data_IF_188804986042
#
_entry.id   IF_188804986042
#
_cell.length_a   1.000
_cell.length_b   1.000
_cell.length_c   1.000
_cell.angle_alpha   90.00
_cell.angle_beta   90.00
_cell.angle_gamma   90.00
#
_symmetry.space_group_name_H-M   'P 1'
#
loop_
_entity.id
_entity.type
_entity.pdbx_description
1 polymer ?
#
# COMPACT_ATOMS: atom_id res chain seq x y z
N UNK A 1 16.59 -10.98 -30.60
CA UNK A 1 16.43 -10.38 -28.78
C UNK A 1 15.39 -10.54 -28.14
N UNK A 2 14.84 -11.80 -27.59
CA UNK A 2 13.89 -11.96 -26.73
C UNK A 2 13.76 -13.04 -25.90
N UNK A 3 15.19 -12.55 -25.07
CA UNK A 3 15.66 -13.38 -23.75
C UNK A 3 15.60 -12.53 -22.59
N UNK A 4 15.64 -11.09 -22.06
CA UNK A 4 15.88 -10.29 -21.31
C UNK A 4 14.50 -10.27 -20.30
N UNK A 5 13.26 -10.41 -20.83
CA UNK A 5 11.79 -10.08 -19.98
C UNK A 5 11.90 -11.28 -19.15
N UNK A 6 12.47 -12.41 -18.98
CA UNK A 6 12.09 -13.69 -17.59
C UNK A 6 13.32 -13.73 -16.61
N UNK A 7 14.34 -12.98 -16.07
CA UNK A 7 14.74 -12.70 -15.49
C UNK A 7 13.74 -12.03 -14.08
N UNK A 8 13.57 -10.54 -14.42
CA UNK A 8 12.24 -10.33 -13.02
C UNK A 8 11.27 -11.11 -12.74
N UNK A 9 10.68 -12.03 -13.26
CA UNK A 9 9.38 -12.87 -13.22
C UNK A 9 10.13 -14.17 -12.54
N UNK A 10 11.29 -14.59 -12.92
CA UNK A 10 11.70 -15.52 -11.72
C UNK A 10 11.97 -15.30 -10.18
N UNK A 11 12.17 -14.13 -10.19
CA UNK A 11 12.48 -13.57 -8.60
C UNK A 11 11.45 -13.27 -8.21
N UNK A 12 10.33 -13.01 -8.92
CA UNK A 12 8.88 -12.34 -8.07
C UNK A 12 8.11 -13.89 -7.48
N UNK A 13 8.51 -15.04 -8.35
CA UNK A 13 7.43 -15.99 -8.43
C UNK A 13 8.68 -16.82 -7.30
N UNK A 14 9.44 -17.02 -7.21
CA UNK A 14 10.41 -17.53 -6.03
C UNK A 14 10.09 -16.45 -4.38
N UNK A 15 9.44 -15.35 -4.53
CA UNK A 15 9.47 -14.60 -3.49
C UNK A 15 7.92 -14.81 -2.99
N UNK A 16 7.06 -15.27 -3.90
CA UNK A 16 5.97 -15.68 -3.73
C UNK A 16 5.63 -17.12 -3.56
N UNK A 17 6.74 -17.98 -3.71
CA UNK A 17 6.83 -19.61 -3.23
C UNK A 17 7.31 -19.18 -2.08
N UNK A 18 8.60 -18.53 -1.80
CA UNK A 18 9.33 -18.64 -0.23
C UNK A 18 8.29 -18.07 0.73
N UNK A 19 7.23 -17.56 0.14
CA UNK A 19 6.42 -16.69 1.43
C UNK A 19 5.02 -17.76 1.85
N UNK A 20 4.41 -18.07 0.57
CA UNK A 20 3.68 -19.43 0.50
C UNK A 20 4.21 -20.61 1.37
N UNK A 21 6.09 -20.85 0.89
CA UNK A 21 6.14 -22.07 2.17
C UNK A 21 6.30 -21.38 3.40
N UNK A 22 6.66 -20.30 3.75
CA UNK A 22 6.36 -19.96 5.22
C UNK A 22 5.39 -20.03 5.59
N UNK A 23 4.48 -19.62 4.92
CA UNK A 23 2.96 -19.66 5.45
C UNK A 23 2.75 -20.99 6.23
N UNK A 24 3.13 -22.13 5.39
CA UNK A 24 2.61 -23.41 5.26
C UNK A 24 3.30 -24.18 6.24
N UNK A 25 4.66 -23.66 6.30
CA UNK A 25 5.87 -24.86 7.04
C UNK A 25 6.87 -24.17 7.81
N UNK A 26 6.45 -22.66 8.12
CA UNK A 26 7.51 -21.70 8.89
C UNK A 26 7.39 -22.09 10.36
N UNK A 27 8.32 -22.48 11.01
CA UNK A 27 8.03 -22.41 12.52
C UNK A 27 7.58 -21.36 13.46
N UNK A 28 6.40 -21.41 13.65
CA UNK A 28 5.24 -20.30 14.14
C UNK A 28 5.19 -20.34 15.47
N UNK A 29 5.96 -18.95 16.05
CA UNK A 29 6.10 -18.73 17.49
C UNK A 29 5.36 -17.97 17.67
N UNK A 30 4.41 -17.61 19.46
CA UNK A 30 3.75 -16.28 19.33
C UNK A 30 4.22 -15.19 19.30
N UNK A 31 5.47 -14.74 19.32
CA UNK A 31 6.14 -13.60 19.26
C UNK A 31 5.90 -13.12 17.44
N UNK A 32 6.14 -14.32 16.92
CA UNK A 32 5.87 -14.04 15.26
C UNK A 32 4.52 -13.54 14.72
N UNK A 33 3.69 -14.45 15.36
CA UNK A 33 2.21 -13.80 15.13
C UNK A 33 1.49 -12.64 15.97
N UNK A 34 2.22 -12.10 17.04
CA UNK A 34 1.94 -10.96 17.53
C UNK A 34 2.70 -9.93 16.69
N UNK A 35 3.90 -9.95 16.15
CA UNK A 35 4.64 -9.10 15.06
C UNK A 35 4.25 -9.22 14.25
N UNK A 36 3.54 -9.94 13.47
CA UNK A 36 2.75 -9.96 12.26
C UNK A 36 1.39 -9.17 12.64
N UNK A 37 0.63 -9.16 13.06
CA UNK A 37 -0.34 -8.68 14.12
C UNK A 37 0.07 -7.00 14.01
N UNK A 38 0.81 -6.82 14.64
CA UNK A 38 1.46 -5.25 15.19
C UNK A 38 1.85 -4.39 13.77
N UNK A 39 1.93 -5.38 13.16
CA UNK A 39 3.20 -4.35 11.74
C UNK A 39 1.76 -4.57 10.68
N UNK A 40 1.02 -5.51 10.38
CA UNK A 40 -0.46 -5.05 10.04
C UNK A 40 -1.19 -3.68 10.17
N UNK A 41 -1.41 -3.68 11.53
CA UNK A 41 -2.59 -2.31 12.16
C UNK A 41 -1.16 -1.06 11.46
N UNK A 42 0.05 -1.49 11.75
CA UNK A 42 0.81 -0.23 11.66
C UNK A 42 1.02 -0.28 10.23
N UNK A 43 0.70 -1.18 8.93
CA UNK A 43 0.58 -0.78 7.82
C UNK A 43 -0.84 -0.21 7.54
N UNK A 44 -2.19 -0.36 8.35
CA UNK A 44 -2.79 0.75 8.38
C UNK A 44 -3.11 1.87 8.33
N UNK A 45 -2.03 2.30 9.01
CA UNK A 45 -1.68 3.50 9.30
C UNK A 45 -0.87 3.88 8.58
N UNK A 46 -0.47 3.10 8.33
CA UNK A 46 1.16 3.96 7.16
C UNK A 46 0.20 4.24 5.98
N UNK A 47 -0.42 3.39 5.41
CA UNK A 47 -1.63 3.49 4.66
C UNK A 47 -2.33 4.53 3.74
N UNK A 48 -3.13 4.73 5.53
CA UNK A 48 -4.16 6.03 5.83
C UNK A 48 -2.64 7.54 5.71
N UNK A 49 -1.58 7.08 6.26
CA UNK A 49 -0.86 8.71 6.25
C UNK A 49 -0.13 8.50 5.05
N UNK A 50 -0.06 7.39 4.48
CA UNK A 50 0.84 7.69 2.80
C UNK A 50 -0.13 8.16 1.69
N UNK A 51 -1.94 7.68 1.64
CA UNK A 51 -2.54 7.75 1.26
C UNK A 51 -3.06 9.83 1.42
N UNK A 52 -3.10 9.54 2.51
CA UNK A 52 -3.70 11.30 2.66
C UNK A 52 -2.81 12.24 2.35
N UNK A 53 -1.32 12.28 3.03
CA UNK A 53 -0.40 13.03 3.06
C UNK A 53 0.45 13.15 1.85
N UNK A 54 1.04 12.30 1.06
CA UNK A 54 2.01 11.45 0.18
C UNK A 54 1.16 11.62 -1.35
N UNK A 55 0.10 10.74 -0.82
CA UNK A 55 -0.38 10.29 -2.68
C UNK A 55 -1.56 11.44 -2.95
N UNK A 56 -2.13 12.04 -2.61
CA UNK A 56 -3.37 13.25 -2.84
C UNK A 56 -2.44 14.12 -2.22
N UNK A 57 -1.36 14.35 -2.16
CA UNK A 57 -0.45 15.42 -2.17
C UNK A 57 0.50 15.88 -3.61
N UNK A 58 0.49 17.06 -4.18
CA UNK A 58 1.34 17.19 -5.19
C UNK A 58 2.28 16.74 -5.30
N UNK A 59 3.18 15.86 -4.30
CA UNK A 59 4.43 14.95 -5.17
C UNK A 59 4.43 13.47 -5.91
N UNK A 60 3.21 12.64 -5.08
CA UNK A 60 2.52 11.60 -5.78
C UNK A 60 1.50 11.60 -6.60
N UNK A 61 0.66 12.76 -6.39
CA UNK A 61 -0.53 12.67 -6.79
C UNK A 61 -0.76 12.12 -8.39
N UNK A 62 0.37 12.54 -9.33
CA UNK A 62 0.66 11.99 -10.80
C UNK A 62 0.46 10.67 -10.42
N UNK A 63 1.11 10.03 -9.63
CA UNK A 63 0.93 8.53 -9.61
C UNK A 63 -0.20 7.96 -9.10
N UNK A 64 -1.13 8.43 -8.09
CA UNK A 64 -2.02 7.96 -7.75
C UNK A 64 -3.28 8.39 -8.35
N UNK A 65 -3.25 8.87 -8.84
CA UNK A 65 -4.48 9.95 -9.78
C UNK A 65 -5.30 8.90 -10.83
N UNK A 66 -4.06 7.99 -11.57
CA UNK A 66 -4.60 7.00 -12.40
C UNK A 66 -5.34 6.02 -11.47
N UNK A 67 -5.41 5.77 -10.85
CA UNK A 67 -6.39 4.69 -9.60
C UNK A 67 -7.37 5.31 -9.00
N UNK A 68 -7.56 6.69 -9.26
CA UNK A 68 -8.89 7.45 -8.98
C UNK A 68 -9.49 7.35 -10.50
N UNK A 69 -9.27 6.91 -11.57
CA UNK A 69 -10.04 7.16 -12.77
C UNK A 69 -9.06 8.03 -13.65
N UNK A 70 -7.99 8.67 -13.25
CA UNK A 70 -7.53 10.51 -13.32
C UNK A 70 -5.85 9.90 -14.43
N UNK A 71 -6.10 9.97 -15.67
CA UNK A 71 -4.80 9.90 -15.80
C UNK A 71 -3.68 11.29 -15.78
N UNK A 72 -2.74 11.65 -14.96
CA UNK A 72 -1.95 12.89 -15.41
C UNK A 72 -1.15 12.27 -16.17
N UNK A 73 -0.14 13.05 -17.71
CA UNK A 73 0.53 12.74 -18.29
C UNK A 73 1.96 12.41 -17.57
N UNK A 74 2.51 11.40 -17.59
CA UNK A 74 3.66 10.93 -17.18
C UNK A 74 5.25 12.11 -17.34
N UNK A 75 5.49 12.54 -15.98
CA UNK A 75 6.24 14.13 -16.67
C UNK A 75 5.55 15.36 -16.45
N UNK A 76 4.23 15.60 -15.57
CA UNK A 76 3.53 16.68 -15.07
C UNK A 76 3.79 16.94 -13.90
N UNK A 77 5.18 17.90 -14.00
CA UNK A 77 4.93 18.54 -12.73
C UNK A 77 4.16 19.38 -12.29
N UNK A 78 3.10 18.84 -11.15
CA UNK A 78 1.65 19.67 -10.85
C UNK A 78 2.52 21.39 -10.75
N UNK A 79 2.37 22.47 -11.24
CA UNK A 79 1.84 23.72 -11.44
C UNK A 79 1.09 23.85 -10.23
N UNK A 80 1.07 24.74 -9.21
CA UNK A 80 0.16 24.97 -7.80
C UNK A 80 -1.39 24.66 -7.58
N UNK A 81 -2.20 24.05 -8.59
CA UNK A 81 -3.16 23.61 -8.77
C UNK A 81 -3.28 21.80 -9.14
N UNK A 82 -2.80 21.21 -8.58
CA UNK A 82 -2.41 20.04 -9.11
C UNK A 82 -4.69 18.83 -9.06
N UNK A 83 -4.97 19.52 -8.48
CA UNK A 83 -7.03 19.07 -8.13
C UNK A 83 -7.65 19.74 -9.39
N UNK A 84 -6.95 20.72 -10.48
CA UNK A 84 -7.80 21.14 -11.42
C UNK A 84 -7.17 20.50 -12.68
N UNK A 85 -6.28 19.60 -12.67
CA UNK A 85 -5.64 18.97 -13.97
C UNK A 85 -6.48 17.72 -14.18
N UNK A 86 -7.60 17.77 -14.87
CA UNK A 86 -8.50 16.71 -15.43
C UNK A 86 -7.59 15.71 -16.74
N UNK A 87 -7.27 14.36 -16.63
CA UNK A 87 -7.38 13.46 -17.33
C UNK A 87 -8.22 13.35 -18.12
N UNK A 88 -7.73 13.44 -19.70
CA UNK A 88 -8.35 13.16 -20.68
C UNK A 88 -8.49 11.78 -21.40
N UNK A 89 -7.80 10.57 -21.14
CA UNK A 89 -7.94 9.60 -21.86
C UNK A 89 -7.59 8.26 -20.41
N UNK A 90 -8.03 7.82 -19.55
CA UNK A 90 -8.06 6.43 -18.88
C UNK A 90 -7.46 4.98 -19.46
N UNK A 91 -6.49 4.72 -19.52
CA UNK A 91 -6.05 3.58 -19.86
C UNK A 91 -6.25 2.62 -18.50
N UNK A 92 -7.65 2.00 -18.23
CA UNK A 92 -7.68 0.58 -17.49
C UNK A 92 -7.26 -0.78 -18.04
N UNK A 93 -5.79 -0.66 -17.45
CA UNK A 93 -5.28 -1.89 -17.25
C UNK A 93 -5.06 -2.76 -16.26
N UNK A 94 -4.34 -4.39 -16.49
CA UNK A 94 -4.05 -5.09 -14.84
C UNK A 94 -3.42 -3.97 -14.36
N UNK A 95 -2.30 -3.61 -14.67
CA UNK A 95 -1.69 -2.53 -14.20
C UNK A 95 -1.96 -1.41 -13.97
N UNK A 96 -1.56 -0.25 -12.92
CA UNK A 96 -1.55 0.70 -12.51
C UNK A 96 -0.29 1.63 -12.27
N UNK A 97 -0.18 3.09 -12.67
CA UNK A 97 0.83 3.52 -11.93
C UNK A 97 1.48 3.66 -10.35
N UNK A 98 -0.05 3.36 -9.73
CA UNK A 98 -0.41 3.46 -8.31
C UNK A 98 0.91 2.31 -7.55
N UNK A 99 0.53 0.91 -8.69
CA UNK A 99 0.93 -0.40 -8.55
C UNK A 99 2.64 -0.06 -7.64
N UNK A 100 3.50 1.01 -8.00
CA UNK A 100 4.56 1.17 -7.83
C UNK A 100 5.10 0.94 -6.09
N UNK A 101 3.74 1.54 -5.07
CA UNK A 101 3.52 1.77 -3.92
C UNK A 101 3.62 0.07 -3.52
N UNK A 102 2.63 -0.71 -4.18
CA UNK A 102 2.76 -2.22 -3.49
C UNK A 102 3.92 -2.83 -3.74
N UNK A 103 4.68 -2.35 -5.37
CA UNK A 103 6.39 -3.39 -5.27
C UNK A 103 7.20 -2.85 -4.59
N UNK A 104 7.23 -1.65 -4.18
CA UNK A 104 7.87 -1.22 -2.59
C UNK A 104 7.50 -1.97 -1.51
N UNK A 105 6.56 -2.29 -1.07
CA UNK A 105 6.31 -2.40 -0.03
C UNK A 105 6.14 -4.93 0.07
N UNK A 106 6.60 -4.83 -1.42
CA UNK A 106 6.40 -6.25 -1.66
C UNK A 106 8.39 -6.86 -1.47
N UNK A 107 9.21 -5.82 -2.44
CA UNK A 107 10.73 -5.79 -1.99
C UNK A 107 11.09 -5.68 -0.51
N UNK A 108 10.44 -4.91 0.07
CA UNK A 108 10.91 -4.94 1.84
C UNK A 108 10.41 -6.09 2.52
N UNK A 109 9.04 -6.50 2.06
CA UNK A 109 8.54 -7.80 2.92
C UNK A 109 9.80 -9.10 2.88
N UNK A 110 9.91 -9.19 1.37
CA UNK A 110 10.80 -10.28 0.52
C UNK A 110 12.21 -10.08 0.94
N UNK A 111 12.63 -8.76 1.05
CA UNK A 111 14.24 -8.35 1.78
C UNK A 111 14.08 -8.75 3.61
N UNK A 112 13.06 -8.49 4.33
CA UNK A 112 12.58 -8.79 5.48
C UNK A 112 12.52 -10.26 5.70
N UNK A 113 12.05 -10.89 5.25
CA UNK A 113 11.75 -12.35 4.85
C UNK A 113 12.98 -13.11 4.75
N UNK A 114 13.92 -12.60 3.68
CA UNK A 114 15.25 -13.18 3.48
C UNK A 114 16.32 -13.46 4.74
N UNK A 115 16.06 -11.87 5.38
CA UNK A 115 16.60 -11.45 6.71
C UNK A 115 16.51 -12.25 7.53
N UNK A 116 15.12 -12.46 7.73
CA UNK A 116 14.67 -13.80 9.10
C UNK A 116 15.71 -15.13 8.80
N UNK A 117 15.85 -15.50 7.89
CA UNK A 117 16.39 -16.95 7.51
C UNK A 117 18.01 -16.60 7.65
N UNK A 118 18.98 -15.27 7.72
CA UNK A 118 20.27 -15.30 7.95
C UNK A 118 20.58 -15.49 9.40
N UNK A 119 21.68 -15.71 9.97
CA UNK A 119 22.13 -15.98 11.04
C UNK A 119 22.53 -14.45 11.71
N UNK A 120 21.13 -13.78 12.85
CA UNK A 120 21.26 -13.54 14.23
C UNK A 120 20.73 -14.32 15.16
N UNK A 121 20.86 -13.69 16.38
CA UNK A 121 19.96 -14.34 17.56
C UNK A 121 19.13 -14.89 17.28
N UNK A 122 18.35 -15.89 17.73
CA UNK A 122 16.53 -15.98 17.72
C UNK A 122 15.46 -15.22 17.82
N UNK A 123 15.96 -13.89 18.48
CA UNK A 123 14.99 -12.98 18.68
C UNK A 123 14.79 -12.37 17.14
N UNK A 124 16.07 -11.82 16.89
CA UNK A 124 15.72 -11.15 15.74
C UNK A 124 15.19 -11.91 14.17
N UNK A 125 15.61 -13.05 14.18
CA UNK A 125 14.58 -14.17 12.97
C UNK A 125 13.45 -14.13 13.33
N UNK A 126 12.77 -14.11 15.04
CA UNK A 126 11.46 -14.45 14.92
C UNK A 126 10.47 -12.33 14.93
N UNK A 127 11.54 -11.23 15.16
CA UNK A 127 11.08 -10.16 14.65
C UNK A 127 10.90 -10.02 13.21
N UNK A 128 12.06 -10.24 12.27
CA UNK A 128 12.05 -10.47 10.81
C UNK A 128 10.82 -10.81 10.26
N UNK A 129 10.36 -12.24 10.43
CA UNK A 129 9.91 -13.25 10.37
C UNK A 129 8.37 -12.54 10.42
N UNK A 130 8.18 -12.13 11.75
CA UNK A 130 6.78 -11.66 11.81
C UNK A 130 6.48 -10.51 11.04
N UNK A 131 7.19 -9.54 10.75
CA UNK A 131 7.22 -8.19 9.84
C UNK A 131 7.09 -8.56 8.58
N UNK A 132 7.49 -9.51 8.06
CA UNK A 132 7.74 -9.98 6.65
C UNK A 132 6.12 -10.47 6.52
N UNK A 133 5.77 -11.40 7.05
CA UNK A 133 3.91 -11.89 6.98
C UNK A 133 3.13 -10.98 7.64
N UNK A 134 3.63 -9.92 8.36
CA UNK A 134 2.81 -8.30 8.67
C UNK A 134 2.42 -8.14 7.40
N UNK A 135 3.57 -7.17 6.61
CA UNK A 135 4.13 -6.24 5.53
C UNK A 135 3.28 -7.43 4.57
N UNK A 136 3.07 -8.68 4.13
CA UNK A 136 2.71 -9.71 3.30
C UNK A 136 0.91 -9.77 3.67
N UNK A 137 0.35 -9.87 4.79
CA UNK A 137 -1.01 -10.57 4.71
C UNK A 137 -1.76 -9.11 4.46
N UNK A 138 -1.25 -7.82 5.22
CA UNK A 138 -1.83 -6.68 4.70
C UNK A 138 -1.53 -6.37 3.52
N UNK A 139 -0.80 -6.68 2.88
CA UNK A 139 -0.35 -5.90 1.49
C UNK A 139 -1.57 -6.94 0.24
N UNK A 140 -1.78 -8.50 1.04
CA UNK A 140 -2.92 -9.09 -0.37
C UNK A 140 -4.46 -8.52 0.14
N UNK A 141 -4.40 -8.40 1.90
CA UNK A 141 -6.07 -8.08 1.88
C UNK A 141 -6.59 -6.96 1.54
N UNK A 142 -5.19 -5.79 1.37
CA UNK A 142 -5.32 -4.26 0.85
C UNK A 142 -5.69 -4.50 -0.38
N UNK A 143 -4.76 -5.29 -1.44
CA UNK A 143 -5.22 -5.43 -2.74
C UNK A 143 -6.47 -6.36 -3.34
N UNK A 144 -7.05 -6.83 -2.20
CA UNK A 144 -7.96 -7.69 -2.53
C UNK A 144 -9.46 -6.69 -2.34
N UNK A 145 -9.21 -6.63 -1.37
CA UNK A 145 -10.41 -5.53 -0.99
C UNK A 145 -10.42 -3.78 -1.59
N UNK A 146 -9.39 -3.46 -1.68
CA UNK A 146 -9.62 -2.42 -2.29
C UNK A 146 -8.86 -2.55 -4.12
N UNK A 147 -7.87 -2.85 -4.27
CA UNK A 147 -8.06 -3.24 -5.90
C UNK A 147 -9.09 -3.70 -6.89
N UNK A 148 -9.36 -4.85 -5.91
CA UNK A 148 -9.95 -5.78 -6.87
C UNK A 148 -11.53 -5.71 -6.10
N UNK A 149 -12.35 -5.37 -5.41
CA UNK A 149 -13.51 -5.55 -5.22
C UNK A 149 -13.96 -3.92 -5.10
N UNK A 150 -13.01 -2.90 -4.29
CA UNK A 150 -13.73 -1.79 -4.29
C UNK A 150 -13.29 -1.13 -6.06
N UNK A 151 -12.20 -1.40 -6.28
CA UNK A 151 -11.95 -0.73 -7.63
C UNK A 151 -12.32 -1.41 -8.78
N UNK A 152 -12.63 -2.82 -8.72
CA UNK A 152 -13.03 -3.93 -9.41
C UNK A 152 -11.75 -4.30 -10.73
N UNK A 153 -10.73 -4.08 -10.48
CA UNK A 153 -9.87 -3.82 -11.48
C UNK A 153 -9.29 -5.18 -12.26
N UNK A 154 -9.68 -6.55 -11.52
CA UNK A 154 -9.87 -7.75 -12.07
C UNK A 154 -11.16 -7.59 -12.91
N UNK A 155 -11.97 -6.68 -13.38
CA UNK A 155 -13.11 -7.23 -13.74
C UNK A 155 -14.35 -7.44 -12.94
N UNK A 156 -15.79 -6.76 -13.53
CA UNK A 156 -16.74 -7.03 -12.69
C UNK A 156 -17.03 -8.54 -12.15
N UNK A 157 -17.03 -9.27 -12.56
CA UNK A 157 -17.01 -10.87 -12.62
C UNK A 157 -15.87 -11.51 -11.24
N UNK A 158 -14.71 -10.95 -11.72
CA UNK A 158 -13.98 -11.44 -10.04
C UNK A 158 -13.76 -10.55 -9.22
N UNK A 159 -14.46 -9.05 -9.30
CA UNK A 159 -14.73 -8.14 -8.18
C UNK A 159 -16.09 -8.73 -7.05
N UNK A 160 -17.35 -9.54 -7.92
CA UNK A 160 -18.50 -10.00 -7.63
C UNK A 160 -17.85 -11.41 -7.00
N UNK A 161 -17.11 -12.14 -7.56
CA UNK A 161 -16.85 -13.54 -6.80
C UNK A 161 -15.91 -13.19 -5.66
N UNK A 162 -15.26 -12.26 -5.33
CA UNK A 162 -14.19 -12.40 -4.51
C UNK A 162 -15.23 -11.87 -3.33
N UNK A 163 -15.88 -10.61 -3.55
CA UNK A 163 -16.73 -10.19 -2.50
C UNK A 163 -18.03 -10.51 -1.66
N UNK A 164 -18.02 -11.87 -2.36
CA UNK A 164 -19.01 -13.29 -1.66
C UNK A 164 -18.30 -14.15 -1.10
N UNK A 165 -16.92 -14.01 -1.88
CA UNK A 165 -15.83 -15.13 -0.48
C UNK A 165 -15.52 -14.51 0.58
N UNK A 166 -15.35 -13.51 0.55
CA UNK A 166 -14.52 -12.57 1.23
C UNK A 166 -15.61 -12.28 2.73
N UNK A 167 -14.82 -12.15 4.25
CA UNK A 167 -15.33 -11.66 4.80
C UNK A 167 -15.83 -10.36 4.49
N UNK A 168 -17.92 -9.92 5.36
CA UNK A 168 -18.33 -9.33 5.01
C UNK A 168 -18.05 -8.00 5.55
N UNK A 169 -17.00 -7.80 6.35
CA UNK A 169 -16.33 -6.48 6.70
C UNK A 169 -15.43 -6.18 5.69
N UNK A 170 -14.55 -6.48 4.94
CA UNK A 170 -14.25 -6.14 3.76
C UNK A 170 -15.07 -5.84 2.73
N UNK A 171 -15.87 -6.13 2.07
CA UNK A 171 -16.55 -5.79 1.26
C UNK A 171 -18.03 -4.13 2.00
N UNK A 172 -17.89 -4.61 3.39
CA UNK A 172 -18.23 -2.98 4.08
C UNK A 172 -16.97 -1.76 3.61
N UNK A 173 -16.06 -2.83 4.06
CA UNK A 173 -14.16 -1.52 3.92
C UNK A 173 -14.81 -1.03 2.49
N UNK A 174 -14.84 -2.03 1.35
CA UNK A 174 -14.94 -1.28 0.30
C UNK A 174 -15.97 -0.59 -0.41
N UNK A 175 -17.06 -0.87 0.35
CA UNK A 175 -18.24 -0.38 -0.14
C UNK A 175 -18.20 1.38 0.58
N UNK A 176 -17.32 1.63 1.67
CA UNK A 176 -16.99 2.73 2.28
C UNK A 176 -15.96 3.41 1.56
N UNK A 177 -15.17 2.75 1.19
CA UNK A 177 -13.85 3.27 0.33
C UNK A 177 -14.70 3.94 -0.86
N UNK A 178 -15.42 3.42 -2.16
CA UNK A 178 -16.13 3.53 -3.09
C UNK A 178 -17.05 4.92 -2.76
N UNK A 179 -17.82 4.71 -2.07
CA UNK A 179 -19.05 5.55 -1.29
C UNK A 179 -18.63 7.19 -0.77
N UNK A 180 -17.07 7.26 -0.22
CA UNK A 180 -17.12 8.66 0.72
C UNK A 180 -15.46 9.07 0.17
N UNK A 181 -14.67 8.26 -0.72
CA UNK A 181 -13.27 8.55 -0.99
C UNK A 181 -13.54 9.28 -2.38
N UNK A 182 -14.56 8.41 -3.07
CA UNK A 182 -14.55 8.27 -4.84
C UNK A 182 -15.74 9.35 -5.05
N UNK A 183 -15.91 10.19 -3.85
CA UNK A 183 -17.50 11.17 -3.65
C UNK A 183 -17.12 12.58 -4.19
N UNK A 184 -15.93 12.62 -5.25
CA UNK A 184 -15.43 13.92 -5.36
C UNK A 184 -15.68 15.28 -4.41
N UNK A 185 -15.61 15.19 -3.55
CA UNK A 185 -15.20 16.49 -1.88
C UNK A 185 -13.99 16.37 -1.71
N UNK A 186 -14.25 17.98 -0.84
CA UNK A 186 -12.26 18.29 -0.46
C UNK A 186 -12.19 17.74 0.76
N UNK A 187 -13.04 16.43 1.23
CA UNK A 187 -12.10 15.87 2.58
C UNK A 187 -12.75 14.68 2.27
N UNK A 188 -12.03 13.71 1.65
CA UNK A 188 -12.20 12.56 0.96
C UNK A 188 -12.11 11.19 1.52
N UNK A 189 -12.55 11.21 3.04
CA UNK A 189 -12.35 9.95 3.74
C UNK A 189 -13.01 8.63 3.35
N UNK A 190 -12.40 7.38 3.54
CA UNK A 190 -11.32 7.53 4.17
C UNK A 190 -10.19 7.41 3.47
N UNK A 191 -9.39 7.34 4.12
CA UNK A 191 -7.44 7.58 3.19
C UNK A 191 -7.48 5.79 3.72
N UNK A 192 -7.09 5.16 4.99
CA UNK A 192 -7.08 3.78 5.28
C UNK A 192 -8.02 2.95 4.91
N UNK A 193 -8.00 1.91 4.36
CA UNK A 193 -8.92 0.76 4.39
C UNK A 193 -10.01 -0.10 4.87
N UNK A 194 -8.96 -0.54 6.25
CA UNK A 194 -9.67 -1.53 7.01
C UNK A 194 -9.83 -0.43 8.20
N UNK A 195 -10.49 0.82 8.32
CA UNK A 195 -10.99 1.62 9.77
C UNK A 195 -11.46 2.60 9.32
N UNK A 196 -12.86 2.44 7.97
CA UNK A 196 -13.25 3.39 7.42
C UNK A 196 -14.42 4.06 8.83
N UNK A 197 -14.94 3.34 9.68
CA UNK A 197 -15.76 4.42 10.58
C UNK A 197 -15.10 5.27 11.54
N UNK A 198 -13.44 4.88 11.75
CA UNK A 198 -13.02 5.33 12.70
C UNK A 198 -12.35 6.71 12.22
N UNK A 199 -12.62 6.82 10.52
CA UNK A 199 -12.31 8.58 9.95
C UNK A 199 -13.10 8.71 9.52
N UNK A 200 -14.11 8.55 9.20
CA UNK A 200 -15.56 8.71 9.03
C UNK A 200 -16.48 9.69 10.14
N UNK A 201 -16.00 9.11 11.51
CA UNK A 201 -16.66 9.62 12.72
C UNK A 201 -15.64 10.89 12.76
N UNK A 202 -14.67 11.17 12.40
CA UNK A 202 -13.49 11.75 13.15
C UNK A 202 -12.64 11.84 14.61
N UNK A 203 -13.12 10.58 14.92
CA UNK A 203 -12.97 10.28 16.15
C UNK A 203 -11.11 10.30 16.76
N UNK A 204 -10.39 10.44 15.48
CA UNK A 204 -8.72 10.07 15.68
C UNK A 204 -8.13 11.23 15.36
N UNK A 205 -9.41 12.01 14.86
CA UNK A 205 -8.54 13.04 13.30
C UNK A 205 -7.63 13.58 14.26
N UNK A 206 -7.18 14.48 15.37
CA UNK A 206 -6.39 15.43 16.13
C UNK A 206 -5.50 15.30 16.10
N UNK A 207 -5.30 13.45 16.81
CA UNK A 207 -3.50 12.99 16.83
C UNK A 207 -2.69 12.84 15.79
N UNK A 208 -3.56 11.89 15.20
CA UNK A 208 -3.04 11.09 13.80
C UNK A 208 -3.02 11.85 12.70
N UNK A 209 -3.25 13.10 12.68
CA UNK A 209 -3.18 14.34 11.74
C UNK A 209 -1.89 15.19 11.97
N UNK A 210 -1.82 15.26 12.96
CA UNK A 210 -0.46 16.07 13.96
C UNK A 210 0.74 14.72 13.87
N UNK A 211 0.70 13.83 14.15
CA UNK A 211 1.16 12.82 13.60
C UNK A 211 2.09 12.64 12.76
N UNK A 212 0.92 12.88 11.73
CA UNK A 212 1.17 12.69 10.26
C UNK A 212 1.91 13.58 9.27
N UNK A 213 1.80 15.08 9.78
CA UNK A 213 1.94 15.69 9.43
C UNK A 213 3.71 16.43 9.95
N UNK A 214 4.15 15.96 11.19
CA UNK A 214 5.37 15.61 11.81
C UNK A 214 6.20 14.74 10.75
N UNK A 215 5.34 13.31 10.71
CA UNK A 215 6.13 12.55 10.11
C UNK A 215 6.62 12.91 8.26
N UNK A 216 5.30 13.24 7.80
CA UNK A 216 5.95 14.13 6.17
C UNK A 216 6.94 15.34 6.38
N UNK A 217 7.00 16.17 7.57
CA UNK A 217 7.74 17.04 7.56
C UNK A 217 9.44 16.47 7.65
N UNK A 218 9.76 15.60 8.90
CA UNK A 218 11.01 14.64 8.77
C UNK A 218 11.10 13.81 7.74
N UNK A 219 10.02 13.36 7.14
CA UNK A 219 10.81 12.44 5.57
C UNK A 219 10.94 13.78 4.50
N UNK A 220 10.27 14.82 4.70
CA UNK A 220 10.74 15.67 3.53
C UNK A 220 12.30 16.33 4.37
N UNK A 221 12.98 16.45 5.57
CA UNK A 221 13.97 17.26 5.98
C UNK A 221 14.74 16.00 5.30
N UNK A 222 14.39 15.04 5.58
CA UNK A 222 15.60 13.67 5.89
C UNK A 222 16.02 13.45 4.48
N UNK A 223 15.02 13.70 3.33
CA UNK A 223 14.91 13.78 1.52
C UNK A 223 15.86 14.78 1.39
N UNK A 224 15.40 16.36 1.91
CA UNK A 224 16.61 17.60 1.64
C UNK A 224 17.89 17.53 1.90
N UNK A 225 18.17 16.68 3.03
CA UNK A 225 19.19 16.38 3.92
C UNK A 225 20.17 15.37 3.13
N UNK A 226 19.25 14.47 2.84
CA UNK A 226 20.20 13.39 1.35
C UNK A 226 20.93 14.22 0.07
N UNK A 227 19.99 14.78 -0.01
CA UNK A 227 20.55 15.81 -1.56
C UNK A 227 21.79 16.81 -1.09
N UNK A 228 21.25 17.60 -0.04
CA UNK A 228 22.42 18.29 0.42
C UNK A 228 23.87 17.76 0.88
N UNK A 229 24.16 16.71 0.71
CA UNK A 229 25.27 15.51 1.02
C UNK A 229 26.09 14.81 -0.61
N UNK A 230 25.07 14.95 -1.70
CA UNK A 230 25.15 14.02 -2.64
C UNK A 230 26.14 15.24 -3.92
N UNK A 231 26.42 16.64 -2.97
CA UNK A 231 26.95 18.07 -4.06
C UNK A 231 28.37 18.10 -3.63
N UNK A 232 28.96 17.51 -2.75
CA UNK A 232 30.27 17.60 -1.97
C UNK A 232 31.14 16.48 -2.46
#
# INVERSE_FOLDING_TARGET
MRLRVLFPLAGLACSFMGLFLALLVGEWSLLRVLVAIVVAVDMELMARWMHRDLWHAKWLWWIHASHHGLSAPLYSIPGDNAKGFQPKRVIKGVLEANDVFAAIFAVAATLTLEASYKPPPALIKDLAFGTAIGFTFYGIMYFIGHDLIAHRRGGPELADALARLAPQYISSCAHAHVKYHHSGNDDSRPYGFFLPEVELTGAEDRWFVKASHRATQAVMLALAGLGACACV
#
